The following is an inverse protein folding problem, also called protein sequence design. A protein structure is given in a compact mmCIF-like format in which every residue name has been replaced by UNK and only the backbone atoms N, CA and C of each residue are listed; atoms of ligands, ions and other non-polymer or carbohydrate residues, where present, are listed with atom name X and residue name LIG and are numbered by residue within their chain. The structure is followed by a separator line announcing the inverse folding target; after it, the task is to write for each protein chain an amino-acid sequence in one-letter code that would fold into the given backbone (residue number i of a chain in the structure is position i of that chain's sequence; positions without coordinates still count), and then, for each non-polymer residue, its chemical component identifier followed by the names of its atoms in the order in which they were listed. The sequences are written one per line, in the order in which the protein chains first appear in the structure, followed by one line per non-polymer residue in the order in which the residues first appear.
data_IF_474268245353
#
_entry.id   IF_474268245353
#
_cell.length_a   1.000
_cell.length_b   1.000
_cell.length_c   1.000
_cell.angle_alpha   90.00
_cell.angle_beta   90.00
_cell.angle_gamma   90.00
#
_symmetry.space_group_name_H-M   'P 1'
#
loop_
_entity.id
_entity.type
_entity.pdbx_description
1 polymer ?
#
# COMPACT_ATOMS: atom_id res chain seq x y z
N UNK A 1 -8.37 -12.99 -12.87
CA UNK A 1 -8.40 -12.18 -11.70
C UNK A 1 -6.59 -11.75 -11.95
N UNK A 2 -7.09 -10.13 -11.89
CA UNK A 2 -5.45 -9.87 -11.82
C UNK A 2 -4.80 -9.91 -10.50
N UNK A 3 -4.08 -11.12 -9.94
CA UNK A 3 -3.25 -11.60 -9.11
C UNK A 3 -1.56 -10.86 -9.79
N UNK A 4 -1.43 -10.23 -9.18
CA UNK A 4 -0.17 -9.68 -9.76
C UNK A 4 0.45 -8.42 -10.07
N UNK A 5 -0.21 -7.36 -10.59
CA UNK A 5 -0.17 -6.04 -10.46
C UNK A 5 -0.23 -5.51 -9.96
N UNK A 6 1.00 -4.12 -9.23
CA UNK A 6 0.98 -3.23 -8.14
C UNK A 6 -0.14 -2.44 -7.90
N UNK A 7 -0.30 -2.22 -6.52
CA UNK A 7 -1.65 -0.65 -6.54
C UNK A 7 -1.01 -0.04 -6.66
N UNK A 8 -1.32 0.90 -7.13
CA UNK A 8 -0.92 2.77 -7.63
C UNK A 8 -1.58 3.69 -6.59
N UNK A 9 -1.49 4.92 -6.66
CA UNK A 9 -1.85 6.15 -5.70
C UNK A 9 -2.97 6.50 -6.20
N UNK A 10 -4.17 6.52 -5.54
CA UNK A 10 -5.30 6.43 -6.28
C UNK A 10 -6.51 5.75 -6.26
N UNK A 11 -5.63 4.09 -6.41
CA UNK A 11 -6.62 3.11 -6.40
C UNK A 11 -7.71 2.97 -5.18
N UNK A 12 -8.51 2.12 -5.14
CA UNK A 12 -9.71 1.67 -3.86
C UNK A 12 -8.93 0.08 -3.73
N UNK A 13 -8.71 0.13 -2.69
CA UNK A 13 -8.33 -1.10 -1.76
C UNK A 13 -9.33 -1.38 -0.71
N UNK A 14 -8.92 -3.16 -0.59
CA UNK A 14 -9.88 -3.05 0.17
C UNK A 14 -9.39 -3.88 1.97
N UNK A 15 -9.40 -3.55 3.14
CA UNK A 15 -8.40 -4.56 3.99
C UNK A 15 -9.72 -5.82 4.37
N UNK A 16 -9.39 -6.53 5.32
CA UNK A 16 -9.30 -7.88 5.74
C UNK A 16 -11.35 -7.62 6.07
N UNK A 17 -11.84 -6.55 6.70
CA UNK A 17 -13.38 -6.48 6.92
C UNK A 17 -13.70 -5.82 5.98
N UNK A 18 -13.36 -5.78 4.96
CA UNK A 18 -13.82 -5.11 3.91
C UNK A 18 -14.10 -3.94 3.54
N UNK A 19 -13.82 -2.77 4.74
CA UNK A 19 -13.45 -1.52 4.13
C UNK A 19 -12.55 -0.64 3.40
N UNK A 20 -13.18 -0.29 2.53
CA UNK A 20 -12.71 0.40 1.50
C UNK A 20 -12.05 1.71 1.69
N UNK A 21 -10.60 1.93 1.12
CA UNK A 21 -9.55 2.74 1.14
C UNK A 21 -9.28 3.26 0.03
N UNK A 22 -8.28 4.08 0.22
CA UNK A 22 -7.88 4.75 -1.20
C UNK A 22 -6.22 4.87 -0.83
N UNK A 23 -5.29 4.07 -2.00
CA UNK A 23 -4.43 3.48 -1.30
C UNK A 23 -3.31 5.42 -1.74
N UNK A 24 -2.46 6.03 -1.16
CA UNK A 24 -1.65 6.16 -1.48
C UNK A 24 -0.22 5.96 -1.34
N UNK A 25 0.29 4.91 -0.55
CA UNK A 25 1.95 5.12 -1.11
C UNK A 25 2.35 3.71 0.35
N UNK A 26 3.40 3.46 0.03
CA UNK A 26 4.15 2.43 0.86
C UNK A 26 5.02 3.21 1.60
N UNK A 27 5.51 3.88 2.96
CA UNK A 27 6.25 3.75 3.83
C UNK A 27 8.05 3.24 3.54
N UNK A 28 9.06 3.83 3.44
CA UNK A 28 10.53 3.31 3.39
C UNK A 28 10.06 2.27 4.64
N UNK A 29 11.25 1.20 4.26
CA UNK A 29 11.74 0.69 5.56
C UNK A 29 12.05 -1.44 4.93
N UNK A 30 12.58 -2.26 5.37
CA UNK A 30 12.80 -3.21 5.58
C UNK A 30 11.54 -3.74 5.15
N UNK A 31 10.94 -4.89 4.69
CA UNK A 31 9.89 -5.00 3.56
C UNK A 31 9.08 -6.20 5.01
N UNK A 32 9.59 -6.49 6.03
CA UNK A 32 8.79 -7.06 7.21
C UNK A 32 8.15 -5.78 7.94
N UNK A 33 8.62 -4.54 7.87
CA UNK A 33 8.18 -3.18 8.23
C UNK A 33 7.48 -2.20 8.05
N UNK A 34 7.62 -2.43 6.25
CA UNK A 34 6.62 -1.42 5.81
C UNK A 34 5.32 -1.48 5.78
N UNK A 35 4.36 -0.30 5.77
CA UNK A 35 3.35 0.33 6.01
C UNK A 35 2.72 0.69 4.73
N UNK A 36 1.83 0.56 4.60
CA UNK A 36 0.57 1.00 3.37
C UNK A 36 -0.10 2.28 4.43
N UNK A 37 0.08 3.13 3.50
CA UNK A 37 -0.72 4.49 3.63
C UNK A 37 -1.89 4.52 2.80
N UNK A 38 -3.11 5.09 3.77
CA UNK A 38 -4.83 4.54 2.85
C UNK A 38 -5.33 5.98 3.60
N UNK A 39 -5.87 6.60 2.69
CA UNK A 39 -6.99 7.53 2.81
C UNK A 39 -8.84 7.11 2.45
N UNK A 40 -9.60 7.38 3.61
CA UNK A 40 -11.15 7.14 3.63
C UNK A 40 -11.63 8.40 2.93
N UNK A 41 -12.65 7.54 2.88
CA UNK A 41 -13.45 8.79 1.83
C UNK A 41 -14.10 10.14 2.39
N UNK A 42 -13.28 9.80 3.73
CA UNK A 42 -13.51 11.32 4.51
C UNK A 42 -12.49 12.61 4.57
N UNK A 43 -11.33 11.65 3.97
CA UNK A 43 -9.95 12.28 3.44
C UNK A 43 -8.99 11.88 4.85
N UNK A 44 -9.26 11.33 5.59
CA UNK A 44 -8.49 10.40 7.03
C UNK A 44 -7.81 9.52 6.40
N UNK A 45 -6.07 9.77 7.03
CA UNK A 45 -5.21 9.11 6.32
C UNK A 45 -4.75 8.24 7.68
N UNK A 46 -3.98 6.77 7.23
CA UNK A 46 -3.94 5.81 8.94
C UNK A 46 -2.93 5.06 7.89
N UNK A 47 -2.20 4.69 8.77
CA UNK A 47 -1.01 3.48 8.13
C UNK A 47 -1.62 2.21 8.58
N UNK A 48 -1.13 1.18 7.78
CA UNK A 48 -1.60 -0.12 7.85
C UNK A 48 -0.13 -1.38 7.67
N UNK A 49 -0.40 -2.41 7.87
CA UNK A 49 0.30 -3.59 7.97
C UNK A 49 -0.29 -4.13 6.85
N UNK A 50 0.75 -4.40 5.56
CA UNK A 50 0.17 -5.25 4.45
C UNK A 50 -0.36 -6.59 4.85
N UNK A 51 -0.71 -6.88 5.54
CA UNK A 51 -0.84 -8.22 5.79
C UNK A 51 -2.95 -7.74 6.12
N UNK A 52 -3.14 -6.57 6.53
CA UNK A 52 -4.72 -5.78 6.52
C UNK A 52 -5.07 -6.19 4.83
N UNK A 53 -4.17 -5.95 4.00
CA UNK A 53 -4.96 -5.72 2.74
C UNK A 53 -4.85 -7.16 1.93
N UNK A 54 -5.66 -8.16 2.43
CA UNK A 54 -5.41 -9.61 1.61
C UNK A 54 -5.43 -9.34 0.10
N UNK A 55 -4.15 -10.44 -0.72
CA UNK A 55 -4.14 -9.92 -1.72
C UNK A 55 -3.45 -8.70 -2.52
N UNK A 56 -3.61 -7.69 -1.84
CA UNK A 56 -3.06 -6.77 -2.39
C UNK A 56 -1.24 -6.94 -2.77
N UNK A 57 -0.81 -7.10 -3.64
CA UNK A 57 0.49 -6.64 -4.01
C UNK A 57 0.91 -5.44 -4.09
N UNK A 58 1.98 -5.16 -3.29
CA UNK A 58 2.61 -3.64 -3.21
C UNK A 58 4.32 -3.88 -3.46
N UNK A 59 4.16 -3.47 -5.27
CA UNK A 59 5.66 -3.52 -4.98
C UNK A 59 6.81 -2.04 -4.34
N UNK A 60 7.77 -2.30 -3.42
CA UNK A 60 8.33 -1.26 -2.98
C UNK A 60 8.48 -0.49 -4.32
N UNK A 61 8.18 0.36 -3.71
CA UNK A 61 8.27 1.96 -4.68
C UNK A 61 9.69 2.60 -4.04
N UNK A 62 10.14 2.16 -4.26
CA UNK A 62 11.95 2.98 -3.68
C UNK A 62 11.96 4.12 -4.80
N UNK A 63 12.26 5.41 -4.04
CA UNK A 63 12.49 6.31 -4.71
C UNK A 63 13.60 6.61 -5.63
N UNK A 64 13.18 7.05 -6.53
CA UNK A 64 14.20 7.31 -7.66
C UNK A 64 15.42 8.04 -6.91
N UNK A 65 16.61 6.86 -6.63
CA UNK A 65 17.55 7.54 -5.94
C UNK A 65 18.59 6.75 -5.15
N UNK A 66 18.05 4.98 -5.31
CA UNK A 66 19.01 4.08 -4.93
C UNK A 66 19.63 2.98 -6.17
N UNK A 67 19.99 3.47 -6.92
CA UNK A 67 20.51 2.01 -7.78
C UNK A 67 21.96 1.92 -7.39
N UNK A 68 22.28 0.94 -6.58
CA UNK A 68 23.85 0.46 -6.49
C UNK A 68 24.82 1.35 -6.15
N UNK A 69 24.90 1.03 -4.47
CA UNK A 69 26.61 1.28 -3.78
C UNK A 69 26.70 0.40 -3.01
#
# INVERSE_FOLDING_TARGET
MLAGQPVKPGQAIADFRGESWVFDYVTRGPVSTRKIIATDARGRQREFFPSVFPGLSVEPVLPDGEASG
#
